data_IF_416142745846
#
_entry.id   IF_416142745846
#
_cell.length_a   1.000
_cell.length_b   1.000
_cell.length_c   1.000
_cell.angle_alpha   90.00
_cell.angle_beta   90.00
_cell.angle_gamma   90.00
#
_symmetry.space_group_name_H-M   'P 1'
#
loop_
_entity.id
_entity.type
_entity.pdbx_description
1 polymer ?
#
# COMPACT_ATOMS: atom_id res chain seq x y z
N UNK A 1 8.20 -8.90 0.56
CA UNK A 1 7.54 -8.63 -0.88
C UNK A 1 7.25 -7.23 -0.80
N UNK A 2 7.24 -6.51 -2.17
CA UNK A 2 6.41 -5.19 -2.53
C UNK A 2 5.55 -5.63 -3.32
N UNK A 3 4.23 -5.37 -2.72
CA UNK A 3 2.81 -4.54 -3.23
C UNK A 3 2.77 -3.86 -4.13
N UNK A 4 2.17 -3.62 -5.03
CA UNK A 4 1.08 -2.27 -5.42
C UNK A 4 0.22 -2.70 -6.57
N UNK A 5 -0.71 -1.55 -6.64
CA UNK A 5 -1.93 -1.30 -7.78
C UNK A 5 -1.56 -1.34 -9.14
N UNK A 6 -1.60 -2.63 -9.79
CA UNK A 6 -0.76 -2.50 -11.07
C UNK A 6 -2.76 -1.53 -11.74
N UNK A 7 -2.80 -0.79 -12.48
CA UNK A 7 -3.65 0.21 -12.97
C UNK A 7 -4.20 -0.34 -14.18
N UNK A 8 -3.24 -1.04 -15.02
CA UNK A 8 -3.47 -1.70 -16.11
C UNK A 8 -4.72 -2.88 -16.21
N UNK A 9 -4.23 -3.60 -15.22
CA UNK A 9 -5.24 -5.09 -15.14
C UNK A 9 -5.97 -4.46 -13.72
N UNK A 10 -6.15 -3.52 -13.18
CA UNK A 10 -7.02 -3.78 -12.07
C UNK A 10 -6.62 -4.38 -10.67
N UNK A 11 -5.81 -5.48 -10.83
CA UNK A 11 -5.11 -6.38 -9.54
C UNK A 11 -3.60 -5.48 -8.96
N UNK A 12 -3.44 -6.31 -7.95
CA UNK A 12 -2.23 -6.14 -7.01
C UNK A 12 -1.08 -7.24 -7.93
N UNK A 13 0.09 -6.10 -7.96
CA UNK A 13 1.06 -7.01 -8.47
C UNK A 13 2.17 -7.16 -7.50
N UNK A 14 2.69 -8.57 -6.95
CA UNK A 14 3.09 -9.00 -6.35
C UNK A 14 4.99 -9.10 -6.70
N UNK A 15 5.74 -8.14 -6.62
CA UNK A 15 7.31 -8.60 -6.41
C UNK A 15 7.87 -9.27 -5.44
N UNK A 16 9.02 -9.37 -5.84
CA UNK A 16 10.09 -10.43 -4.97
C UNK A 16 11.25 -10.55 -5.85
N UNK A 17 12.51 -9.71 -5.00
CA UNK A 17 13.84 -9.82 -5.84
C UNK A 17 14.08 -9.06 -7.28
N UNK A 18 12.67 -7.77 -7.15
CA UNK A 18 12.76 -7.46 -8.30
C UNK A 18 11.79 -8.06 -9.42
N UNK A 19 11.64 -9.10 -9.24
CA UNK A 19 10.61 -9.82 -10.17
C UNK A 19 9.29 -9.89 -9.99
N UNK A 20 8.01 -9.62 -10.57
CA UNK A 20 6.78 -9.87 -10.36
C UNK A 20 6.55 -11.22 -10.54
N UNK A 21 5.98 -12.07 -9.52
CA UNK A 21 5.99 -13.23 -9.09
C UNK A 21 4.30 -13.41 -9.58
N UNK A 22 3.84 -12.25 -8.97
CA UNK A 22 2.30 -12.70 -9.27
C UNK A 22 1.22 -11.55 -9.71
N UNK A 23 0.31 -11.52 -10.23
CA UNK A 23 -0.60 -10.76 -10.20
C UNK A 23 -2.23 -11.66 -8.90
N UNK A 24 -2.48 -11.04 -8.15
CA UNK A 24 -3.64 -11.23 -7.14
C UNK A 24 -4.68 -10.14 -6.93
N UNK A 25 -5.82 -10.39 -6.70
CA UNK A 25 -6.76 -9.75 -6.36
C UNK A 25 -6.60 -9.77 -5.10
N UNK A 26 -6.60 -10.37 -4.03
CA UNK A 26 -6.30 -10.17 -3.00
C UNK A 26 -5.09 -9.96 -2.68
N UNK A 27 -4.32 -9.77 -1.44
CA UNK A 27 -2.70 -9.84 -0.65
C UNK A 27 -3.15 -9.46 0.65
N UNK A 28 -2.59 -10.38 1.79
CA UNK A 28 -2.77 -9.94 2.63
C UNK A 28 -1.04 -9.41 3.67
N UNK A 29 -0.76 -9.48 4.07
CA UNK A 29 0.75 -8.74 4.92
C UNK A 29 0.84 -8.20 5.85
N UNK A 30 2.07 -8.83 6.62
CA UNK A 30 2.43 -8.23 7.97
C UNK A 30 3.40 -7.97 7.89
N UNK A 31 3.66 -6.54 9.21
CA UNK A 31 4.86 -5.97 9.61
C UNK A 31 5.25 -4.91 8.36
N UNK A 32 4.54 -4.33 7.98
CA UNK A 32 4.27 -3.61 6.46
C UNK A 32 4.58 -2.47 6.61
N UNK A 33 5.76 -1.49 5.55
CA UNK A 33 6.28 -0.70 5.84
C UNK A 33 5.50 0.26 4.36
N UNK A 34 4.98 1.38 4.32
CA UNK A 34 4.45 1.99 3.03
C UNK A 34 6.25 2.92 2.68
N UNK A 35 6.08 2.58 0.95
CA UNK A 35 7.10 3.57 0.71
C UNK A 35 6.79 3.73 -1.00
N UNK A 36 6.98 5.22 -0.68
CA UNK A 36 6.83 6.20 -2.08
C UNK A 36 8.09 6.34 -2.67
N UNK A 37 8.53 6.19 -4.07
CA UNK A 37 9.41 6.30 -4.29
C UNK A 37 9.30 7.61 -5.03
N UNK A 38 10.07 8.76 -4.56
CA UNK A 38 10.28 10.09 -5.09
C UNK A 38 9.93 10.84 -5.99
N UNK A 39 11.51 10.02 -6.59
CA UNK A 39 11.54 10.41 -8.42
C UNK A 39 10.83 10.05 -9.38
N UNK A 40 10.11 8.53 -8.88
CA UNK A 40 8.51 8.22 -9.24
C UNK A 40 7.90 9.12 -9.22
N UNK A 41 7.38 9.57 -7.82
CA UNK A 41 5.92 10.36 -7.78
C UNK A 41 6.76 11.58 -8.74
N UNK A 42 7.51 12.30 -8.52
CA UNK A 42 7.85 13.47 -9.30
C UNK A 42 7.86 13.68 -11.01
N UNK A 43 8.21 12.21 -11.37
CA UNK A 43 8.10 12.35 -13.06
C UNK A 43 6.50 12.12 -13.33
N UNK A 44 5.24 11.43 -12.02
CA UNK A 44 4.07 11.68 -12.42
C UNK A 44 3.58 13.26 -12.65
N UNK A 45 4.12 13.53 -11.56
CA UNK A 45 3.21 15.49 -11.36
C UNK A 45 4.04 16.20 -12.47
N UNK A 46 5.21 15.79 -13.15
CA UNK A 46 5.80 16.55 -14.11
C UNK A 46 5.10 16.21 -15.48
N UNK A 47 4.91 14.76 -15.74
CA UNK A 47 4.56 14.48 -17.25
C UNK A 47 2.65 13.85 -16.93
N UNK A 48 2.15 14.31 -15.88
CA UNK A 48 0.48 13.92 -15.37
C UNK A 48 0.05 12.19 -16.04
N UNK A 49 1.24 11.64 -15.74
CA UNK A 49 1.26 10.29 -16.14
C UNK A 49 1.57 9.25 -15.47
N UNK A 50 0.71 8.55 -14.78
CA UNK A 50 0.81 7.42 -13.50
C UNK A 50 1.85 6.61 -14.06
N UNK A 51 2.92 6.31 -13.45
CA UNK A 51 3.97 5.55 -13.07
C UNK A 51 3.62 4.17 -11.66
N UNK A 52 4.60 2.94 -11.89
CA UNK A 52 4.29 2.28 -10.63
C UNK A 52 5.83 2.96 -9.45
N UNK A 53 4.88 3.42 -8.27
CA UNK A 53 5.81 4.27 -7.37
C UNK A 53 5.81 4.02 -6.08
N UNK A 54 4.39 3.60 -5.42
CA UNK A 54 3.78 3.48 -4.13
C UNK A 54 4.17 1.89 -4.11
N UNK A 55 4.55 1.46 -2.96
CA UNK A 55 4.10 0.27 -2.59
C UNK A 55 4.02 0.48 -1.00
N UNK A 56 3.12 -1.41 -0.76
CA UNK A 56 3.30 -1.74 0.08
C UNK A 56 4.17 -2.61 0.55
N UNK A 57 5.55 -2.99 1.23
CA UNK A 57 6.11 -3.63 1.80
C UNK A 57 6.23 -4.38 3.33
N UNK A 58 6.22 -5.63 2.59
CA UNK A 58 5.82 -6.58 4.29
C UNK A 58 6.06 -8.00 4.18
N UNK A 59 5.53 -8.56 4.80
CA UNK A 59 5.43 -9.95 4.70
C UNK A 59 4.39 -11.10 4.34
N UNK A 60 4.16 -11.25 3.33
CA UNK A 60 2.87 -12.55 2.72
C UNK A 60 2.74 -13.49 3.85
N UNK A 61 1.33 -13.38 4.47
CA UNK A 61 0.41 -14.39 4.86
C UNK A 61 -0.59 -14.92 4.21
N UNK A 62 -1.19 -16.01 4.95
CA UNK A 62 -2.64 -17.16 4.24
C UNK A 62 -3.65 -16.61 5.42
N UNK A 63 -2.86 -16.11 6.57
CA UNK A 63 -3.17 -16.14 7.75
C UNK A 63 -4.40 -14.72 7.81
N UNK A 64 -6.13 -15.02 8.03
CA UNK A 64 -6.88 -13.80 8.11
C UNK A 64 -6.11 -12.61 9.03
N UNK A 65 -6.48 -11.41 8.49
CA UNK A 65 -5.61 -10.48 9.48
C UNK A 65 -7.49 -9.67 9.66
N UNK A 66 -8.28 -9.73 10.79
CA UNK A 66 -9.32 -9.30 11.22
C UNK A 66 -8.87 -7.93 11.43
N UNK A 67 -8.01 -7.06 12.25
CA UNK A 67 -7.54 -5.96 12.22
C UNK A 67 -7.75 -4.88 11.48
N UNK A 68 -7.24 -5.51 10.63
CA UNK A 68 -6.72 -4.69 9.24
C UNK A 68 -8.26 -3.78 8.41
N UNK A 69 -8.81 -3.27 9.44
CA UNK A 69 -9.83 -2.66 8.99
C UNK A 69 -10.09 -1.30 8.49
N UNK A 70 -8.84 -0.35 8.81
CA UNK A 70 -8.77 1.04 8.46
C UNK A 70 -8.01 0.95 7.21
N UNK A 71 -9.28 2.21 6.17
CA UNK A 71 -9.34 2.64 4.88
C UNK A 71 -8.19 3.30 5.12
N UNK A 72 -6.88 2.97 4.20
CA UNK A 72 -5.74 3.72 4.05
C UNK A 72 -5.52 3.86 2.09
N UNK A 73 -5.21 5.45 1.83
CA UNK A 73 -4.87 5.31 0.21
C UNK A 73 -4.11 6.19 -0.14
N UNK A 74 -3.36 6.51 -0.94
CA UNK A 74 -2.54 7.10 -1.82
C UNK A 74 -2.84 7.98 -3.24
N UNK A 75 -2.75 8.99 -3.09
CA UNK A 75 -2.57 9.88 -4.36
C UNK A 75 -1.45 10.80 -4.42
N UNK A 76 -0.25 10.66 -5.27
CA UNK A 76 0.51 11.21 -6.02
C UNK A 76 -0.08 12.93 -6.07
N UNK A 77 -1.02 13.15 -6.07
CA UNK A 77 -1.48 14.96 -6.52
C UNK A 77 -2.08 15.35 -5.02
N UNK A 78 -2.04 14.52 -4.26
CA UNK A 78 -2.52 14.75 -2.52
C UNK A 78 -1.30 14.74 -2.03
N UNK A 79 -0.55 14.07 -1.67
CA UNK A 79 0.80 13.43 -0.71
C UNK A 79 1.39 12.91 -0.83
N UNK A 80 2.89 13.04 -0.68
CA UNK A 80 3.87 11.95 -0.82
C UNK A 80 4.74 10.88 -0.09
N UNK A 81 2.91 10.67 0.78
CA UNK A 81 2.57 9.78 1.32
C UNK A 81 1.38 8.95 1.25
N UNK A 82 1.31 7.81 1.69
CA UNK A 82 0.07 7.28 2.37
C UNK A 82 -0.55 7.75 3.67
N UNK A 83 -2.09 8.06 3.76
CA UNK A 83 -2.81 8.35 4.59
C UNK A 83 -3.92 7.32 4.97
N UNK A 84 -4.35 7.74 6.26
CA UNK A 84 -5.54 7.20 6.77
C UNK A 84 -6.64 7.78 6.34
N UNK A 85 -8.05 7.17 5.09
CA UNK A 85 -8.72 7.94 4.46
C UNK A 85 -9.90 8.58 5.85
N UNK A 86 -9.64 8.18 7.13
CA UNK A 86 -10.77 8.72 7.91
C UNK A 86 -10.11 10.67 8.09
N UNK A 87 -8.98 10.56 8.31
CA UNK A 87 -8.51 12.05 9.03
C UNK A 87 -7.52 12.26 7.95
N UNK A 88 -6.68 11.32 6.91
CA UNK A 88 -6.27 12.04 6.22
C UNK A 88 -4.18 11.90 7.03
N UNK A 89 -4.28 11.31 7.81
CA UNK A 89 -2.97 11.49 8.87
C UNK A 89 -2.03 10.35 7.81
N UNK A 90 -1.21 11.39 8.20
CA UNK A 90 0.32 10.25 7.30
C UNK A 90 0.66 8.98 7.86
N UNK A 91 0.41 7.60 7.62
CA UNK A 91 0.76 5.98 7.30
C UNK A 91 2.20 5.68 6.98
N UNK A 92 2.81 5.35 7.97
CA UNK A 92 4.35 5.01 7.41
C UNK A 92 4.07 3.55 7.45
N UNK A 93 3.74 2.91 8.63
CA UNK A 93 3.47 1.35 8.87
C UNK A 93 2.31 0.86 9.31
N UNK A 94 2.30 -0.60 9.61
CA UNK A 94 1.23 -1.25 9.90
C UNK A 94 1.63 -2.39 10.17
N UNK A 95 1.21 -3.08 11.21
CA UNK A 95 1.38 -4.42 11.80
C UNK A 95 0.82 -5.36 10.61
N UNK A 96 -0.63 -5.10 10.31
CA UNK A 96 -0.89 -5.82 9.07
C UNK A 96 -1.70 -5.12 8.11
N UNK A 97 -1.68 -5.42 6.61
CA UNK A 97 -2.44 -4.72 5.66
C UNK A 97 -2.95 -5.64 4.85
N UNK A 98 -4.69 -5.46 4.59
CA UNK A 98 -5.58 -6.24 3.46
C UNK A 98 -5.23 -5.41 2.70
N UNK A 99 -4.85 -5.55 1.11
CA UNK A 99 -5.45 -5.42 -0.15
C UNK A 99 -6.56 -6.55 -0.77
N UNK A 100 -7.50 -5.34 -1.14
CA UNK A 100 -8.43 -6.57 -1.59
C UNK A 100 -9.46 -5.68 -2.59
N UNK A 101 -10.11 -6.16 -3.60
CA UNK A 101 -11.04 -5.68 -4.83
C UNK A 101 -10.64 -4.08 -4.64
N UNK A 102 -8.83 -4.07 -5.33
CA UNK A 102 -8.21 -2.11 -5.53
C UNK A 102 -8.47 -1.96 -4.58
N UNK A 103 -8.72 -1.67 -3.19
CA UNK A 103 -8.47 -1.13 -2.12
C UNK A 103 -7.49 -1.53 -0.96
N UNK A 104 -7.30 -1.00 0.23
CA UNK A 104 -6.36 -1.07 1.16
C UNK A 104 -6.67 -0.75 2.62
N UNK A 105 -6.71 -1.37 3.95
CA UNK A 105 -7.13 -1.45 4.60
C UNK A 105 -5.76 -2.06 5.57
N UNK A 106 -5.45 -1.32 6.28
CA UNK A 106 -4.27 -1.47 7.52
C UNK A 106 -4.86 -1.75 9.29
N UNK A 107 -4.14 -2.40 9.54
CA UNK A 107 -4.60 -2.43 11.27
C UNK A 107 -4.25 -1.71 12.29
N UNK A 108 -5.73 -1.01 12.78
CA UNK A 108 -6.03 0.37 13.83
C UNK A 108 -4.61 0.07 14.29
N UNK A 109 -3.83 1.12 14.18
CA UNK A 109 -3.27 1.26 15.47
C UNK A 109 -3.53 1.40 17.18
N UNK A 110 -3.80 0.54 17.62
CA UNK A 110 -4.00 0.39 19.04
C UNK A 110 -2.93 1.48 19.78
N UNK A 111 -3.44 2.91 19.88
CA UNK A 111 -3.31 3.71 20.90
C UNK A 111 -2.66 3.15 22.32
N UNK A 112 -1.57 2.91 22.59
CA UNK A 112 -1.05 2.76 24.27
C UNK A 112 -1.29 4.56 24.32
N UNK A 113 -2.12 4.24 25.64
CA UNK A 113 -2.28 5.46 26.05
C UNK A 113 -1.50 5.54 27.00
N UNK A 114 0.06 6.14 26.81
CA UNK A 114 0.74 6.50 27.94
C UNK A 114 0.23 7.47 29.16
#
# INVERSE_FOLDING_TARGET
>A
MKVYRNLKNGLFSVQYGGLVVAHLATVQLRGVSFKVAESGRQRVLAQRQKNVHAYAIGTFTTATQPTATEPISYDPYHAGHFFRMQDQEPIHHAAAVVLSQGKAYASVQSGLLF
#
